data_IF_968615942160
#
_entry.id   IF_968615942160
#
_cell.length_a   1.000
_cell.length_b   1.000
_cell.length_c   1.000
_cell.angle_alpha   90.00
_cell.angle_beta   90.00
_cell.angle_gamma   90.00
#
_symmetry.space_group_name_H-M   'P 1'
#
loop_
_entity.id
_entity.type
_entity.pdbx_description
1 polymer ?
#
# COMPACT_ATOMS: atom_id res chain seq x y z
N UNK A 1 1.52 22.94 22.84
CA UNK A 1 1.61 21.94 22.64
C UNK A 1 2.02 21.21 21.23
N UNK A 2 0.61 21.93 20.14
CA UNK A 2 1.00 21.59 18.93
C UNK A 2 2.03 22.09 18.01
N UNK A 3 2.78 23.34 18.49
CA UNK A 3 3.67 23.71 17.88
C UNK A 3 4.77 22.97 18.50
N UNK A 4 5.27 22.89 19.47
CA UNK A 4 5.98 21.65 20.23
C UNK A 4 6.60 20.01 19.27
N UNK A 5 4.93 19.66 19.19
CA UNK A 5 4.73 18.37 18.70
C UNK A 5 5.01 18.73 17.17
N UNK A 6 4.86 19.78 16.40
CA UNK A 6 4.78 19.53 14.98
C UNK A 6 6.72 20.27 14.70
N UNK A 7 7.28 20.97 15.75
CA UNK A 7 9.23 20.92 15.74
C UNK A 7 9.44 19.49 15.88
N UNK A 8 8.90 18.35 16.83
CA UNK A 8 9.79 16.90 17.27
C UNK A 8 9.54 16.53 15.86
N UNK A 9 7.94 16.72 15.33
CA UNK A 9 7.83 15.59 13.43
C UNK A 9 8.90 16.41 12.79
N UNK A 10 9.15 17.45 12.78
CA UNK A 10 10.04 18.15 12.08
C UNK A 10 11.23 17.57 12.12
N UNK A 11 12.11 17.75 12.66
CA UNK A 11 12.97 16.75 13.71
C UNK A 11 13.17 15.77 13.07
N UNK A 12 12.11 14.85 13.54
CA UNK A 12 12.62 13.24 13.33
C UNK A 12 12.01 13.29 11.74
N UNK A 13 11.76 14.22 10.66
CA UNK A 13 11.91 13.65 9.33
C UNK A 13 12.99 14.36 8.78
N UNK A 14 13.75 15.05 8.99
CA UNK A 14 15.13 15.95 9.20
C UNK A 14 16.10 14.27 9.22
N UNK A 15 15.89 14.04 10.25
CA UNK A 15 17.01 12.97 10.88
C UNK A 15 16.36 11.38 9.79
N UNK A 16 15.54 11.01 9.64
CA UNK A 16 14.99 10.30 8.65
C UNK A 16 15.46 10.43 7.32
N UNK A 17 15.28 11.86 7.03
CA UNK A 17 16.18 11.99 5.48
C UNK A 17 17.49 11.94 5.36
N UNK A 18 18.07 12.26 6.32
CA UNK A 18 19.82 11.84 5.83
C UNK A 18 20.09 10.58 5.38
N UNK A 19 19.01 9.25 5.84
CA UNK A 19 19.35 8.05 5.25
C UNK A 19 18.24 7.59 4.29
N UNK A 20 17.04 7.96 4.57
CA UNK A 20 15.86 7.70 3.43
C UNK A 20 15.90 8.08 2.18
N UNK A 21 16.06 7.76 1.34
CA UNK A 21 15.89 8.46 -0.02
C UNK A 21 14.66 8.03 -1.23
N UNK A 22 14.14 8.70 -1.22
CA UNK A 22 12.37 8.17 -1.75
C UNK A 22 12.36 8.76 -3.10
N UNK A 23 11.81 6.90 -3.73
CA UNK A 23 11.57 7.84 -5.58
C UNK A 23 9.85 7.57 -5.02
N UNK A 24 9.45 8.79 -5.95
CA UNK A 24 8.17 9.05 -6.02
C UNK A 24 7.47 8.54 -7.59
N UNK A 25 6.29 7.76 -7.07
CA UNK A 25 5.54 7.28 -8.46
C UNK A 25 4.23 7.94 -8.50
N UNK A 26 3.47 8.63 -9.28
CA UNK A 26 3.92 8.80 -10.74
C UNK A 26 5.60 10.04 -10.11
N UNK A 27 6.41 10.69 -11.25
CA UNK A 27 7.30 11.20 -10.60
C UNK A 27 7.14 12.66 -10.96
N UNK A 28 6.39 13.37 -12.12
CA UNK A 28 5.53 14.41 -11.98
C UNK A 28 4.34 14.60 -11.50
N UNK A 29 3.93 15.87 -11.06
CA UNK A 29 2.62 16.54 -10.23
C UNK A 29 1.75 16.70 -12.04
N UNK A 30 2.15 16.52 -13.04
CA UNK A 30 1.50 16.89 -13.84
C UNK A 30 0.54 15.25 -14.08
N UNK A 31 0.94 14.42 -14.11
CA UNK A 31 0.55 13.21 -14.35
C UNK A 31 -0.49 12.73 -12.76
N UNK A 32 -0.71 13.58 -11.95
CA UNK A 32 -1.44 13.46 -10.28
C UNK A 32 -2.59 14.63 -11.12
N UNK A 33 -3.45 14.48 -11.50
CA UNK A 33 -4.43 15.27 -12.29
C UNK A 33 -5.24 15.92 -10.76
N UNK A 34 -4.71 16.62 -10.10
CA UNK A 34 -4.87 17.16 -8.59
C UNK A 34 -5.81 18.37 -9.35
N UNK A 35 -6.87 18.76 -8.42
CA UNK A 35 -7.54 19.83 -8.59
C UNK A 35 -6.92 21.13 -8.17
N UNK A 36 -6.46 22.52 -8.28
CA UNK A 36 -6.83 23.26 -6.93
C UNK A 36 -7.71 23.91 -6.56
N UNK A 37 -9.09 23.76 -6.94
CA UNK A 37 -10.05 24.63 -6.22
C UNK A 37 -11.13 23.49 -5.34
N UNK A 38 -10.11 22.45 -4.96
CA UNK A 38 -10.76 21.51 -3.94
C UNK A 38 -10.07 21.00 -3.19
N UNK A 39 -9.68 20.73 -1.51
CA UNK A 39 -8.63 20.36 -0.28
C UNK A 39 -8.45 18.91 -0.84
N UNK A 40 -7.28 18.27 -1.02
CA UNK A 40 -6.30 17.54 -0.85
C UNK A 40 -6.47 16.66 0.44
N UNK A 41 -6.86 15.28 0.33
CA UNK A 41 -7.06 14.75 1.50
C UNK A 41 -6.03 13.22 1.07
N UNK A 42 -5.00 13.25 2.06
CA UNK A 42 -3.99 11.75 1.64
C UNK A 42 -4.53 10.83 2.78
N UNK A 43 -4.94 9.33 1.82
CA UNK A 43 -5.30 7.85 2.73
C UNK A 43 -3.81 7.12 2.98
N UNK A 44 -3.14 7.15 4.05
CA UNK A 44 -2.30 6.34 4.31
C UNK A 44 -3.17 5.02 4.32
N UNK A 45 -2.30 3.34 4.19
CA UNK A 45 -2.46 2.17 4.49
C UNK A 45 -2.93 1.89 5.92
N UNK A 46 -1.07 1.99 6.83
CA UNK A 46 -1.63 1.50 7.85
C UNK A 46 -1.15 3.25 8.77
N UNK A 47 -1.62 3.01 10.22
CA UNK A 47 -1.80 3.86 11.05
C UNK A 47 0.68 3.91 11.64
N UNK A 48 1.64 4.65 11.27
CA UNK A 48 2.70 4.94 11.30
C UNK A 48 3.41 5.66 11.17
N UNK A 49 4.20 6.36 12.21
CA UNK A 49 5.03 7.48 12.36
C UNK A 49 5.56 7.71 10.83
N UNK A 50 6.46 6.43 10.38
CA UNK A 50 7.75 7.15 9.26
C UNK A 50 6.74 7.09 7.72
N UNK A 51 5.43 6.71 7.42
CA UNK A 51 5.28 6.82 6.46
C UNK A 51 4.56 8.03 6.47
N UNK A 52 3.95 8.72 7.79
CA UNK A 52 3.46 10.00 7.77
C UNK A 52 4.81 10.93 7.67
N UNK A 53 6.09 10.79 8.11
CA UNK A 53 6.54 11.35 8.15
C UNK A 53 7.41 11.49 6.51
N UNK A 54 7.56 10.29 5.70
CA UNK A 54 7.84 10.17 4.27
C UNK A 54 6.48 11.05 3.60
N UNK A 55 5.23 10.59 3.78
CA UNK A 55 4.15 11.76 3.07
C UNK A 55 4.64 13.09 3.39
N UNK A 56 4.92 13.67 4.74
CA UNK A 56 5.22 14.72 4.48
C UNK A 56 6.06 15.58 4.15
N UNK A 57 7.42 14.58 3.86
CA UNK A 57 8.59 14.95 3.17
C UNK A 57 8.12 15.26 1.64
N UNK A 58 7.41 13.87 0.83
CA UNK A 58 7.26 13.78 -0.13
C UNK A 58 6.29 15.11 -0.80
N UNK A 59 4.78 15.37 0.06
CA UNK A 59 4.41 16.22 -0.50
C UNK A 59 5.00 17.76 -0.52
N UNK A 60 6.33 17.62 0.40
CA UNK A 60 6.88 19.13 0.74
C UNK A 60 7.90 19.26 -0.74
N UNK A 61 8.57 18.39 -1.13
CA UNK A 61 9.09 18.25 -2.04
C UNK A 61 8.32 18.23 -3.47
N UNK A 62 7.50 18.12 -3.65
CA UNK A 62 6.61 18.32 -4.93
C UNK A 62 5.92 20.05 -4.79
N UNK A 63 6.35 20.83 -3.54
CA UNK A 63 5.05 22.13 -3.55
C UNK A 63 3.46 21.58 -3.51
N UNK A 64 3.21 20.46 -2.90
CA UNK A 64 2.12 20.16 -2.35
C UNK A 64 1.42 20.71 -1.08
N UNK A 65 0.37 20.83 -0.92
CA UNK A 65 -0.50 20.93 0.50
C UNK A 65 0.18 19.99 1.27
N UNK A 66 0.59 20.60 2.63
CA UNK A 66 1.54 19.59 3.53
C UNK A 66 0.50 18.43 4.35
N UNK A 67 0.34 17.55 4.36
CA UNK A 67 -0.20 16.56 5.33
C UNK A 67 -0.73 16.94 6.66
N UNK A 68 0.46 17.64 7.09
CA UNK A 68 0.01 18.04 8.66
C UNK A 68 -1.00 19.60 8.65
N UNK A 69 -1.73 20.15 7.77
CA UNK A 69 -2.26 21.51 7.95
C UNK A 69 -3.67 20.98 7.82
N UNK A 70 -4.56 21.57 8.65
CA UNK A 70 -5.92 20.87 8.64
C UNK A 70 -6.65 21.36 7.30
N UNK A 71 -7.84 20.92 7.18
CA UNK A 71 -9.05 20.66 6.09
C UNK A 71 -9.58 21.80 6.56
N UNK A 72 -9.85 23.13 6.39
CA UNK A 72 -10.68 23.90 5.76
C UNK A 72 -11.81 23.87 4.94
N UNK A 73 -13.51 24.46 5.75
CA UNK A 73 -14.13 24.68 5.09
C UNK A 73 -14.98 25.85 5.61
N UNK A 74 -15.52 27.05 4.58
CA UNK A 74 -16.20 27.96 5.27
C UNK A 74 -15.83 28.19 6.77
N UNK A 75 -14.22 28.26 7.43
CA UNK A 75 -13.92 28.46 8.26
C UNK A 75 -13.74 28.28 9.52
N UNK A 76 -14.65 26.37 9.26
CA UNK A 76 -14.50 25.73 9.91
C UNK A 76 -13.31 24.58 9.66
N UNK A 77 -12.50 23.93 10.96
CA UNK A 77 -11.95 22.61 10.77
C UNK A 77 -12.24 21.58 10.14
N UNK A 78 -12.58 20.91 8.87
CA UNK A 78 -13.40 19.52 9.00
C UNK A 78 -12.34 18.84 9.58
N UNK A 79 -10.90 18.57 9.10
CA UNK A 79 -9.96 17.68 9.81
C UNK A 79 -8.70 18.29 10.17
N UNK A 80 -7.92 18.42 11.45
CA UNK A 80 -7.08 18.64 11.91
C UNK A 80 -5.48 18.51 10.91
N UNK A 81 -5.80 17.42 10.18
CA UNK A 81 -4.58 17.51 9.27
C UNK A 81 -5.32 16.87 8.18
N UNK A 82 -4.16 16.65 6.92
CA UNK A 82 -4.78 15.90 5.62
C UNK A 82 -4.06 14.86 5.12
N UNK A 83 -4.58 14.32 6.32
CA UNK A 83 -4.20 12.55 6.60
C UNK A 83 -4.91 11.53 7.39
N UNK A 84 -5.17 10.68 6.80
CA UNK A 84 -5.76 9.50 7.60
C UNK A 84 -5.53 8.15 7.01
N UNK A 85 -5.89 6.74 8.48
CA UNK A 85 -5.29 5.74 7.17
C UNK A 85 -6.32 4.65 7.73
N UNK A 86 -6.49 3.42 6.93
CA UNK A 86 -7.27 2.53 6.75
C UNK A 86 -7.05 1.66 7.87
N UNK A 87 -6.12 1.24 8.23
CA UNK A 87 -5.74 -0.09 9.73
C UNK A 87 -4.64 0.42 10.80
N UNK A 88 -5.39 -0.34 11.84
CA UNK A 88 -4.97 -0.04 13.15
C UNK A 88 -4.15 -1.03 13.56
N UNK A 89 -2.77 -0.90 14.06
CA UNK A 89 -2.60 -2.38 14.73
C UNK A 89 -3.14 -2.31 16.15
N UNK A 90 -3.99 -3.54 16.47
CA UNK A 90 -4.59 -3.48 17.64
C UNK A 90 -4.18 -4.57 18.55
N UNK A 91 -3.96 -4.57 19.80
CA UNK A 91 -3.68 -6.20 20.49
C UNK A 91 -2.28 -6.05 21.07
N UNK A 92 -1.87 -6.77 22.04
CA UNK A 92 -0.57 -6.67 22.70
C UNK A 92 0.66 -6.10 22.14
N UNK A 93 1.69 -6.21 23.17
CA UNK A 93 3.63 -6.20 21.91
C UNK A 93 3.58 -6.91 21.37
N UNK A 94 3.14 -8.39 21.43
CA UNK A 94 3.05 -9.84 20.89
C UNK A 94 1.93 -10.42 19.82
N UNK A 95 0.54 -9.47 19.80
CA UNK A 95 -0.06 -10.30 19.60
C UNK A 95 -1.04 -9.49 18.67
N UNK A 96 0.13 -8.09 18.06
CA UNK A 96 -0.20 -7.02 17.27
C UNK A 96 -1.28 -7.12 15.94
N UNK A 97 -2.25 -7.75 15.06
CA UNK A 97 -3.01 -8.04 14.28
C UNK A 97 -3.03 -6.61 13.89
N UNK A 98 -3.13 -6.95 12.42
CA UNK A 98 -3.86 -5.77 11.42
C UNK A 98 -5.42 -5.73 11.17
N UNK A 99 -5.94 -4.60 11.96
CA UNK A 99 -7.59 -4.77 12.00
C UNK A 99 -7.65 -3.57 11.15
N UNK A 100 -8.68 -3.82 10.21
CA UNK A 100 -9.55 -2.55 9.33
C UNK A 100 -10.13 -1.64 10.02
N UNK A 101 -10.41 -0.71 9.77
CA UNK A 101 -10.77 0.57 10.86
C UNK A 101 -11.52 1.51 9.57
N UNK A 102 -12.66 2.26 10.32
CA UNK A 102 -13.41 3.83 9.48
C UNK A 102 -12.68 4.55 10.51
N UNK A 103 -12.03 5.21 9.90
CA UNK A 103 -11.16 6.17 11.16
C UNK A 103 -12.42 7.46 11.07
N UNK A 104 -12.26 8.40 12.33
CA UNK A 104 -13.41 9.07 12.65
C UNK A 104 -13.25 10.55 12.10
N UNK A 105 -12.06 10.74 11.36
CA UNK A 105 -11.76 11.91 10.73
C UNK A 105 -12.48 11.16 9.25
N UNK A 106 -12.36 10.58 9.02
CA UNK A 106 -13.63 10.06 7.48
C UNK A 106 -14.73 9.86 7.40
N UNK A 107 -15.36 9.33 8.77
CA UNK A 107 -16.46 9.96 9.00
C UNK A 107 -16.95 10.74 9.16
N UNK A 108 -16.39 11.88 9.88
CA UNK A 108 -16.66 13.67 9.86
C UNK A 108 -17.02 14.24 8.25
N UNK A 109 -15.42 13.70 7.49
CA UNK A 109 -15.81 14.35 6.17
C UNK A 109 -17.13 13.94 5.66
N UNK A 110 -17.24 12.81 5.70
CA UNK A 110 -18.69 12.02 4.63
C UNK A 110 -19.65 13.03 5.75
N UNK A 111 -19.63 12.50 6.79
CA UNK A 111 -20.92 14.01 7.61
C UNK A 111 -21.15 15.47 6.70
N UNK A 112 -19.54 16.01 6.72
CA UNK A 112 -20.05 17.29 6.27
C UNK A 112 -20.36 17.02 4.62
N UNK A 113 -19.93 16.42 3.92
CA UNK A 113 -20.26 16.24 2.41
C UNK A 113 -21.26 16.22 2.02
N UNK A 114 -22.40 15.40 3.06
CA UNK A 114 -23.49 15.23 3.13
C UNK A 114 -24.40 16.39 3.35
N UNK A 115 -24.22 16.92 4.34
CA UNK A 115 -24.66 18.15 4.72
C UNK A 115 -24.79 19.31 3.50
N UNK A 116 -23.24 19.43 3.16
CA UNK A 116 -23.16 20.50 2.59
C UNK A 116 -22.51 20.00 1.25
N UNK A 117 -23.55 20.19 -0.05
CA UNK A 117 -23.10 19.41 -1.07
C UNK A 117 -21.79 20.08 -2.00
N UNK A 118 -21.70 21.26 -1.68
CA UNK A 118 -20.40 22.46 -2.69
C UNK A 118 -19.50 21.63 -1.95
N UNK A 119 -19.07 20.94 -0.33
CA UNK A 119 -18.27 20.55 0.06
C UNK A 119 -17.81 19.28 -0.39
N UNK A 120 -16.66 19.14 -1.81
CA UNK A 120 -15.86 18.04 -2.44
C UNK A 120 -13.94 17.64 -1.80
N UNK A 121 -13.91 16.72 -1.76
CA UNK A 121 -12.60 16.86 -1.65
C UNK A 121 -11.72 15.74 -2.48
N UNK A 122 -10.45 16.42 -2.95
CA UNK A 122 -9.68 14.89 -3.50
C UNK A 122 -9.03 14.03 -2.43
N UNK A 123 -9.37 12.76 -2.16
CA UNK A 123 -9.12 11.36 -1.90
C UNK A 123 -7.70 11.03 -2.50
N UNK A 124 -6.42 11.24 -1.78
CA UNK A 124 -5.31 10.79 -2.95
C UNK A 124 -4.62 9.62 -1.64
N UNK A 125 -4.61 7.97 -2.39
CA UNK A 125 -4.21 7.24 -1.84
C UNK A 125 -2.48 6.95 -2.10
N UNK A 126 -2.00 6.76 -0.85
CA UNK A 126 -0.81 6.90 -0.77
C UNK A 126 0.44 5.82 -0.17
N UNK A 127 0.71 4.96 -1.24
CA UNK A 127 1.40 3.55 -0.86
C UNK A 127 3.21 4.02 -0.83
N UNK A 128 3.73 3.60 0.71
CA UNK A 128 4.90 3.36 1.15
C UNK A 128 5.51 1.99 0.95
N UNK A 129 6.28 1.93 0.39
CA UNK A 129 6.98 0.77 0.31
C UNK A 129 8.82 1.15 0.62
N UNK A 130 8.81 0.35 1.85
CA UNK A 130 10.36 0.15 1.91
C UNK A 130 10.99 -1.08 1.81
N UNK A 131 12.26 -0.57 1.05
CA UNK A 131 13.30 -1.54 0.71
C UNK A 131 13.10 -2.16 -0.82
N UNK A 132 11.78 -1.80 -0.85
CA UNK A 132 11.26 -2.60 -2.76
C UNK A 132 11.16 -1.30 -4.02
N UNK A 133 12.58 -1.09 -4.29
CA UNK A 133 12.70 -0.23 -5.57
C UNK A 133 12.52 -1.38 -5.94
N UNK A 134 11.95 -1.21 -7.78
CA UNK A 134 11.68 -2.32 -8.46
C UNK A 134 13.07 -2.74 -9.18
N UNK A 135 14.06 -1.79 -9.32
CA UNK A 135 15.03 -2.49 -10.11
C UNK A 135 16.41 -2.99 -9.49
N UNK A 136 16.23 -4.00 -7.93
CA UNK A 136 16.99 -4.15 -7.57
C UNK A 136 17.59 -4.82 -5.95
N UNK A 137 17.44 -6.58 -5.89
CA UNK A 137 18.15 -7.18 -5.30
C UNK A 137 17.30 -8.75 -5.06
N UNK A 138 18.18 -9.68 -5.77
CA UNK A 138 17.42 -11.39 -5.55
C UNK A 138 18.38 -11.68 -4.20
N UNK A 139 19.72 -11.06 -3.30
CA UNK A 139 20.15 -11.43 -2.45
C UNK A 139 20.23 -11.45 -1.19
N UNK A 140 20.09 -9.76 -0.86
CA UNK A 140 20.15 -9.89 0.72
C UNK A 140 18.19 -10.21 1.58
N UNK A 141 17.31 -11.03 0.42
CA UNK A 141 15.82 -11.15 1.50
C UNK A 141 15.98 -12.25 2.11
N UNK A 142 17.23 -13.53 1.91
CA UNK A 142 17.56 -14.58 2.58
C UNK A 142 18.32 -14.27 3.73
N UNK A 143 18.73 -13.50 4.35
CA UNK A 143 19.49 -13.20 5.54
C UNK A 143 18.59 -12.35 6.32
N UNK A 144 17.27 -12.39 6.21
CA UNK A 144 16.60 -11.06 7.15
C UNK A 144 15.42 -12.25 7.05
N UNK A 145 15.27 -13.33 6.49
CA UNK A 145 14.21 -14.51 6.71
C UNK A 145 14.40 -15.43 7.25
N UNK A 146 15.73 -15.46 7.73
CA UNK A 146 16.08 -16.80 8.71
C UNK A 146 15.46 -16.67 10.20
N UNK A 147 14.24 -17.55 10.40
CA UNK A 147 13.51 -17.85 11.49
C UNK A 147 13.66 -17.64 13.09
N UNK A 148 14.70 -17.01 13.28
CA UNK A 148 15.21 -16.94 14.10
C UNK A 148 15.06 -15.16 14.88
N UNK A 149 14.06 -14.37 14.77
CA UNK A 149 14.24 -13.10 15.42
C UNK A 149 13.34 -12.75 15.74
N UNK A 150 12.62 -13.18 17.24
CA UNK A 150 11.54 -12.77 18.08
C UNK A 150 11.26 -11.61 18.34
N UNK A 151 11.93 -10.25 17.49
CA UNK A 151 11.06 -9.14 17.79
C UNK A 151 10.28 -8.21 16.62
N UNK A 152 9.00 -8.49 16.61
CA UNK A 152 7.82 -7.96 15.88
C UNK A 152 8.18 -6.65 16.89
N UNK A 153 8.18 -5.31 16.32
CA UNK A 153 8.09 -4.46 16.92
C UNK A 153 8.78 -3.24 15.97
N UNK A 154 8.60 -2.08 16.31
CA UNK A 154 9.09 -0.72 15.90
C UNK A 154 10.47 -0.20 16.09
N UNK A 155 11.00 -1.34 16.46
CA UNK A 155 12.51 -1.88 16.66
C UNK A 155 13.02 -2.43 15.31
N UNK A 156 12.45 -3.51 14.52
CA UNK A 156 12.39 -4.26 13.71
C UNK A 156 12.24 -3.10 12.39
N UNK A 157 11.17 -1.76 12.63
CA UNK A 157 10.67 -1.27 11.82
C UNK A 157 11.69 -0.32 11.67
N UNK A 158 12.40 0.19 12.77
CA UNK A 158 13.74 1.15 13.21
C UNK A 158 14.88 0.40 11.91
N UNK A 159 15.08 -1.17 12.19
CA UNK A 159 16.59 -1.46 11.25
C UNK A 159 16.38 -1.77 10.23
N UNK A 160 14.68 -2.03 9.48
CA UNK A 160 14.55 -2.34 8.36
C UNK A 160 14.56 -0.38 7.62
N UNK A 161 14.08 0.51 8.05
CA UNK A 161 14.34 1.71 7.67
C UNK A 161 15.86 1.95 7.83
N UNK A 162 16.62 1.25 8.37
CA UNK A 162 18.01 1.58 8.86
C UNK A 162 18.24 1.26 7.41
N UNK A 163 18.29 -0.05 7.17
CA UNK A 163 19.36 -1.00 6.15
C UNK A 163 18.60 -0.62 4.50
N UNK A 164 17.63 -0.55 4.69
CA UNK A 164 16.68 -0.10 3.11
C UNK A 164 15.88 1.11 3.38
N UNK A 165 16.40 1.81 4.18
CA UNK A 165 15.56 3.20 4.14
C UNK A 165 16.16 4.07 2.83
N UNK A 166 17.25 3.58 2.26
CA UNK A 166 17.82 4.56 0.76
C UNK A 166 17.20 3.98 -0.15
N UNK A 167 16.12 3.31 -0.29
CA UNK A 167 15.39 2.13 -0.96
C UNK A 167 13.94 2.62 -0.76
N UNK A 168 13.19 3.72 -0.61
CA UNK A 168 12.18 3.97 -0.35
C UNK A 168 11.42 4.20 -1.42
N UNK A 169 10.13 3.18 -1.62
CA UNK A 169 9.11 3.71 -3.27
C UNK A 169 7.57 4.18 -2.24
N UNK A 170 7.40 5.44 -2.49
CA UNK A 170 6.34 6.45 -2.35
C UNK A 170 5.41 6.63 -3.62
N UNK A 171 4.26 5.80 -3.58
CA UNK A 171 3.63 5.50 -5.05
C UNK A 171 2.08 6.63 -4.33
N UNK A 172 1.90 7.59 -4.94
CA UNK A 172 0.68 8.35 -5.13
C UNK A 172 -0.12 7.77 -5.87
N UNK A 173 -1.42 7.45 -5.67
CA UNK A 173 -2.64 7.27 -6.91
C UNK A 173 -3.10 8.46 -7.08
N UNK A 174 -3.78 7.93 -8.12
CA UNK A 174 -4.94 9.37 -8.56
C UNK A 174 -5.88 9.95 -8.09
N UNK A 175 -6.41 10.73 -8.00
CA UNK A 175 -7.29 11.30 -6.79
C UNK A 175 -8.33 10.70 -7.13
N UNK A 176 -9.23 10.94 -6.36
CA UNK A 176 -11.07 10.42 -6.44
C UNK A 176 -11.86 11.68 -5.62
N UNK A 177 -12.76 12.13 -5.88
CA UNK A 177 -13.20 12.71 -5.84
C UNK A 177 -14.22 12.24 -4.18
N UNK A 178 -14.30 12.59 -3.21
CA UNK A 178 -15.42 12.12 -2.22
C UNK A 178 -16.72 12.14 -2.57
N UNK A 179 -17.16 13.20 -3.27
CA UNK A 179 -18.67 13.61 -3.62
C UNK A 179 -19.00 12.42 -4.29
N UNK A 180 -18.02 12.26 -5.67
CA UNK A 180 -18.60 10.67 -6.61
C UNK A 180 -18.53 9.58 -5.80
N UNK A 181 -17.94 8.97 -5.06
CA UNK A 181 -17.64 8.33 -3.68
C UNK A 181 -18.97 7.58 -3.30
N UNK A 182 -19.32 8.88 -2.77
CA UNK A 182 -20.55 8.40 -1.93
C UNK A 182 -21.90 9.10 -2.50
N UNK A 183 -22.05 9.48 -3.26
CA UNK A 183 -22.96 10.14 -4.77
C UNK A 183 -24.48 8.66 -4.28
N UNK A 184 -24.22 7.95 -4.91
CA UNK A 184 -24.82 6.29 -4.89
C UNK A 184 -25.41 5.87 -3.48
N UNK A 185 -24.93 6.09 -2.29
CA UNK A 185 -25.44 6.13 -1.04
C UNK A 185 -26.48 6.36 -0.35
N UNK A 186 -27.24 5.37 0.49
CA UNK A 186 -28.35 5.83 0.93
C UNK A 186 -28.02 6.57 2.32
N UNK A 187 -27.08 6.01 3.42
CA UNK A 187 -26.75 6.62 4.52
C UNK A 187 -25.12 6.79 4.83
N UNK A 188 -24.70 7.83 5.45
CA UNK A 188 -23.51 7.91 6.16
C UNK A 188 -22.87 6.77 6.41
N UNK A 189 -23.51 5.87 7.08
CA UNK A 189 -22.75 5.19 7.40
C UNK A 189 -22.27 3.81 6.19
N UNK A 190 -23.51 3.73 5.50
CA UNK A 190 -22.89 2.70 3.80
C UNK A 190 -21.89 3.96 3.32
N UNK A 191 -21.94 4.99 3.03
CA UNK A 191 -20.67 5.93 2.36
C UNK A 191 -19.77 5.30 3.30
N UNK A 192 -19.51 5.66 4.27
CA UNK A 192 -18.21 5.12 5.55
C UNK A 192 -17.48 3.97 5.02
N UNK A 193 -18.27 2.34 4.68
CA UNK A 193 -17.82 1.81 4.70
C UNK A 193 -17.92 1.35 2.84
N UNK A 194 -18.78 1.59 2.09
CA UNK A 194 -17.88 1.93 0.64
C UNK A 194 -16.83 2.45 0.79
N UNK A 195 -16.57 3.68 0.69
CA UNK A 195 -15.20 4.30 0.96
C UNK A 195 -14.15 3.86 1.75
N UNK A 196 -14.22 3.10 2.56
CA UNK A 196 -13.07 2.81 3.25
C UNK A 196 -13.04 0.98 2.52
N UNK A 197 -13.62 0.39 1.87
CA UNK A 197 -13.94 -0.91 0.80
C UNK A 197 -13.21 -0.70 0.05
N UNK A 198 -13.49 0.11 -1.01
CA UNK A 198 -12.76 0.73 -2.03
C UNK A 198 -11.32 1.04 -1.86
N UNK A 199 -11.18 2.35 -0.78
CA UNK A 199 -9.72 2.41 -0.69
C UNK A 199 -8.75 1.30 -0.05
N UNK A 200 -9.26 0.10 0.44
CA UNK A 200 -8.71 -1.05 0.59
C UNK A 200 -8.60 -1.84 -0.03
N UNK A 201 -9.48 -2.11 -1.09
CA UNK A 201 -9.32 -3.16 -2.38
C UNK A 201 -8.03 -2.34 -2.79
N UNK A 202 -8.01 -0.86 -3.48
CA UNK A 202 -7.31 -0.25 -4.09
C UNK A 202 -5.61 -0.25 -3.47
N UNK A 203 -5.77 -0.80 -2.34
CA UNK A 203 -4.09 -0.43 -1.49
C UNK A 203 -4.10 -2.16 -1.44
N UNK A 204 -5.08 -3.02 -1.72
CA UNK A 204 -4.57 -4.58 -2.38
C UNK A 204 -3.88 -4.62 -3.44
N UNK A 205 -4.83 -3.83 -4.39
CA UNK A 205 -4.30 -3.91 -5.97
C UNK A 205 -2.42 -3.48 -6.17
N UNK A 206 -2.85 -2.18 -5.62
CA UNK A 206 -1.54 -1.35 -5.67
C UNK A 206 -0.18 -2.20 -5.05
N UNK A 207 -0.41 -3.03 -4.10
CA UNK A 207 0.71 -3.26 -3.34
C UNK A 207 0.79 -4.86 -4.06
N UNK A 208 0.03 -5.55 -4.76
CA UNK A 208 0.18 -6.82 -5.54
C UNK A 208 0.68 -6.26 -6.67
N UNK A 209 0.19 -4.79 -7.55
CA UNK A 209 1.21 -5.09 -8.90
C UNK A 209 2.42 -4.23 -8.84
N UNK A 210 3.13 -3.86 -7.14
CA UNK A 210 3.86 -3.60 -6.75
C UNK A 210 4.65 -4.30 -6.66
N UNK A 211 4.35 -5.15 -5.70
CA UNK A 211 5.31 -6.00 -5.01
C UNK A 211 5.49 -7.31 -5.88
N UNK A 212 3.74 -8.16 -6.09
CA UNK A 212 3.51 -9.10 -6.44
C UNK A 212 2.45 -10.00 -5.25
N UNK A 213 1.91 -11.04 -5.70
CA UNK A 213 0.95 -11.75 -5.14
C UNK A 213 2.01 -12.19 -3.72
N UNK A 214 0.30 -12.36 -3.29
CA UNK A 214 1.11 -13.52 -1.54
C UNK A 214 1.92 -14.52 -1.96
N UNK A 215 2.82 -15.35 -1.89
CA UNK A 215 3.28 -16.20 -2.05
C UNK A 215 3.49 -16.74 -1.07
N UNK A 216 2.97 -16.73 0.08
CA UNK A 216 2.97 -17.37 1.37
C UNK A 216 2.44 -18.66 1.07
N UNK A 217 1.39 -19.23 -0.26
CA UNK A 217 0.94 -20.50 -0.26
C UNK A 217 1.40 -20.45 -1.47
N UNK A 218 2.47 -20.37 -1.93
CA UNK A 218 3.53 -20.83 -3.41
C UNK A 218 2.96 -22.46 -3.47
N UNK A 219 3.16 -23.81 -2.50
CA UNK A 219 2.63 -24.92 -2.81
C UNK A 219 1.40 -24.97 -3.42
N UNK A 220 0.36 -23.80 -2.71
CA UNK A 220 -1.02 -24.08 -3.30
C UNK A 220 -1.07 -23.49 -4.82
N UNK A 221 -0.43 -22.46 -4.87
CA UNK A 221 -0.48 -21.70 -6.13
C UNK A 221 0.29 -22.95 -7.03
N UNK A 222 1.37 -23.67 -6.79
CA UNK A 222 1.98 -24.55 -7.95
C UNK A 222 1.11 -25.65 -8.33
N UNK A 223 0.62 -26.12 -7.33
CA UNK A 223 -0.31 -26.85 -7.30
C UNK A 223 -1.97 -26.55 -7.97
N UNK A 224 -1.90 -25.75 -8.06
CA UNK A 224 -3.61 -25.42 -8.80
C UNK A 224 -3.36 -24.76 -10.14
N UNK A 225 -1.84 -24.76 -10.71
CA UNK A 225 -1.58 -24.40 -11.81
C UNK A 225 -1.54 -25.96 -12.70
N UNK A 226 -0.66 -26.42 -11.53
CA UNK A 226 -0.89 -27.75 -12.41
C UNK A 226 -1.47 -28.90 -12.37
N UNK A 227 -2.79 -28.75 -11.72
CA UNK A 227 -4.14 -28.96 -11.86
C UNK A 227 -5.25 -28.58 -12.34
N UNK A 228 -4.75 -27.07 -13.49
CA UNK A 228 -5.63 -26.05 -14.35
C UNK A 228 -5.84 -26.91 -15.86
N UNK A 229 -6.98 -27.09 -16.27
CA UNK A 229 -7.44 -27.80 -17.65
C UNK A 229 -6.61 -27.84 -18.78
N UNK A 230 -5.57 -27.13 -19.10
CA UNK A 230 -4.87 -26.78 -20.27
C UNK A 230 -3.68 -27.42 -19.86
N UNK A 231 -3.08 -27.63 -18.83
CA UNK A 231 -1.69 -27.95 -18.26
C UNK A 231 -2.18 -29.63 -17.55
N UNK A 232 -2.95 -30.19 -17.29
CA UNK A 232 -3.46 -31.66 -17.41
C UNK A 232 -3.44 -31.97 -18.31
N UNK A 233 -3.82 -31.13 -19.50
CA UNK A 233 -3.91 -31.52 -20.68
C UNK A 233 -2.57 -32.39 -21.44
N UNK A 234 -1.77 -30.71 -21.50
CA UNK A 234 -0.13 -30.52 -22.25
C UNK A 234 0.70 -31.63 -21.28
N UNK A 235 -0.03 -32.11 -19.62
CA UNK A 235 0.63 -33.53 -18.84
C UNK A 235 0.36 -34.94 -19.95
N UNK A 236 -0.77 -35.04 -20.10
CA UNK A 236 -1.63 -36.43 -20.60
C UNK A 236 -0.93 -36.46 -21.95
N UNK A 237 -0.53 -35.17 -22.81
CA UNK A 237 0.07 -35.22 -24.07
C UNK A 237 1.20 -35.55 -24.46
N UNK A 238 1.75 -35.12 -23.25
CA UNK A 238 3.93 -35.45 -23.22
C UNK A 238 3.83 -36.60 -22.80
N UNK A 239 2.92 -37.24 -21.63
CA UNK A 239 3.16 -38.44 -20.93
C UNK A 239 2.82 -39.21 -22.64
N UNK A 240 2.02 -39.36 -23.48
CA UNK A 240 1.66 -39.89 -24.57
C UNK A 240 2.78 -40.38 -25.38
N UNK A 241 3.33 -38.80 -25.83
CA UNK A 241 4.48 -38.86 -26.30
C UNK A 241 5.87 -39.41 -26.56
N UNK A 242 5.70 -38.83 -24.99
CA UNK A 242 7.53 -39.35 -24.40
C UNK A 242 7.12 -40.92 -23.93
N UNK A 243 6.24 -41.74 -23.99
CA UNK A 243 5.89 -42.86 -23.32
C UNK A 243 6.45 -43.04 -22.08
N UNK A 244 5.89 -41.89 -20.74
CA UNK A 244 6.60 -42.25 -20.20
C UNK A 244 5.09 -42.13 -19.01
N UNK A 245 4.99 -42.72 -17.64
CA UNK A 245 4.09 -42.60 -17.09
C UNK A 245 3.51 -41.45 -16.62
N UNK A 246 1.98 -40.96 -16.42
CA UNK A 246 1.57 -39.56 -16.11
C UNK A 246 1.95 -38.98 -15.09
N UNK A 247 2.37 -39.86 -13.88
CA UNK A 247 2.58 -39.18 -12.77
C UNK A 247 4.31 -38.70 -12.66
N UNK A 248 5.39 -39.31 -13.77
CA UNK A 248 5.79 -39.15 -14.63
C UNK A 248 6.43 -37.77 -14.71
N UNK A 249 5.27 -37.42 -16.07
CA UNK A 249 4.90 -36.08 -16.61
C UNK A 249 4.40 -34.79 -15.73
N UNK A 250 3.53 -35.23 -14.88
CA UNK A 250 2.85 -34.25 -13.87
C UNK A 250 4.43 -33.83 -12.58
N UNK A 251 5.16 -35.14 -12.39
CA UNK A 251 6.29 -34.77 -11.36
C UNK A 251 6.73 -33.69 -12.42
N UNK A 252 7.42 -33.19 -13.52
CA UNK A 252 8.24 -32.49 -14.41
C UNK A 252 7.47 -31.18 -14.48
N UNK A 253 5.95 -31.40 -14.63
CA UNK A 253 4.97 -30.20 -14.73
C UNK A 253 5.20 -29.40 -13.02
N UNK A 254 5.33 -29.94 -12.26
CA UNK A 254 5.60 -29.54 -10.69
C UNK A 254 6.85 -28.94 -10.52
N UNK A 255 8.30 -29.55 -11.07
CA UNK A 255 9.22 -29.25 -11.38
C UNK A 255 9.06 -27.76 -11.74
N UNK A 256 8.57 -27.53 -13.49
CA UNK A 256 8.88 -26.35 -14.52
C UNK A 256 7.84 -25.61 -13.61
N UNK A 257 6.81 -25.52 -12.77
CA UNK A 257 5.73 -24.96 -12.36
C UNK A 257 6.86 -24.15 -10.80
N UNK A 258 7.57 -24.69 -10.27
CA UNK A 258 8.36 -24.55 -9.00
C UNK A 258 9.33 -23.91 -9.70
N UNK A 259 9.99 -23.79 -10.62
CA UNK A 259 11.20 -23.20 -11.15
C UNK A 259 10.57 -21.91 -11.59
N UNK A 260 9.26 -21.70 -12.47
CA UNK A 260 8.55 -20.41 -13.14
C UNK A 260 8.34 -19.86 -11.71
N UNK A 261 7.66 -20.41 -10.39
CA UNK A 261 7.36 -19.66 -9.89
C UNK A 261 8.51 -18.99 -8.70
N UNK A 262 9.50 -19.45 -8.87
CA UNK A 262 11.23 -18.92 -8.49
C UNK A 262 11.19 -17.44 -9.42
N UNK A 263 11.16 -17.52 -10.59
CA UNK A 263 11.43 -16.50 -11.10
C UNK A 263 10.33 -15.18 -10.92
N UNK A 264 8.92 -15.50 -10.90
CA UNK A 264 7.76 -14.72 -10.85
C UNK A 264 7.69 -13.89 -9.94
N UNK A 265 8.75 -12.94 -9.88
CA UNK A 265 8.48 -11.93 -9.21
C UNK A 265 8.34 -11.03 -10.15
N UNK A 266 6.72 -10.91 -10.34
CA UNK A 266 6.20 -10.03 -11.07
C UNK A 266 6.51 -8.29 -10.53
N UNK A 267 7.74 -8.08 -11.18
CA UNK A 267 7.52 -6.65 -10.84
C UNK A 267 7.39 -5.61 -11.90
N UNK A 268 6.55 -5.93 -12.71
CA UNK A 268 5.69 -5.02 -13.87
C UNK A 268 4.41 -5.41 -13.82
N UNK A 269 3.54 -4.14 -13.70
CA UNK A 269 2.48 -3.87 -14.72
C UNK A 269 3.08 -2.20 -14.66
N UNK A 270 3.21 -1.56 -16.09
CA UNK A 270 2.97 -0.96 -16.41
C UNK A 270 1.97 0.18 -16.56
N UNK A 271 1.30 1.32 -16.43
CA UNK A 271 1.00 1.69 -16.67
C UNK A 271 -0.49 1.47 -17.21
N UNK A 272 -1.84 1.71 -17.48
CA UNK A 272 -2.40 2.13 -18.71
C UNK A 272 -3.79 3.18 -17.44
#
# INVERSE_FOLDING_TARGET
MRALALLILNLLRKILFVWVRTRMIPEDNADLSLRKDRPTVYVLQDDSLSARLVLEQSVRERGLESAWTPVMHHDRCIMPRRYFYLFRRMGNWITRRRTPVIPDDLKHMIKVARMEPDFDCDIVPVSVFWGQAPEKERSLFKLLLSDTWAVTGPIKKFFIILIHGRNTLVRFSQPVSLQSMIEECKSPEQANRKVARILRVHFRAVRQATIGPDLSHRRTLVNQLVKSPPVRNAIKETARKEKIPEAKAEARALKYADEIASNLSIATIRFL
#
